data_IF_742391528845
#
_entry.id   IF_742391528845
#
_cell.length_a   1.000
_cell.length_b   1.000
_cell.length_c   1.000
_cell.angle_alpha   90.00
_cell.angle_beta   90.00
_cell.angle_gamma   90.00
#
_symmetry.space_group_name_H-M   'P 1'
#
loop_
_entity.id
_entity.type
_entity.pdbx_description
1 polymer ?
#
# COMPACT_ATOMS: atom_id res chain seq x y z
N UNK A 1 1.69 11.57 17.82
CA UNK A 1 1.63 10.23 16.99
C UNK A 1 2.80 10.31 15.73
N UNK A 2 3.34 9.39 15.34
CA UNK A 2 4.50 9.76 14.52
C UNK A 2 4.05 9.17 13.21
N UNK A 3 4.40 9.84 12.07
CA UNK A 3 4.41 9.02 11.01
C UNK A 3 5.60 8.57 10.22
N UNK A 4 6.24 7.36 10.43
CA UNK A 4 7.73 6.80 9.97
C UNK A 4 7.70 6.79 8.42
N UNK A 5 8.58 7.26 7.77
CA UNK A 5 9.09 6.71 6.63
C UNK A 5 9.36 5.52 6.26
N UNK A 6 8.72 4.95 5.18
CA UNK A 6 8.57 3.68 4.65
C UNK A 6 9.72 3.35 5.14
N UNK A 7 9.56 2.12 5.77
CA UNK A 7 10.72 0.95 6.30
C UNK A 7 12.18 0.66 5.07
N UNK A 8 13.08 1.35 5.15
CA UNK A 8 14.61 0.99 4.08
C UNK A 8 14.90 -0.52 4.97
N UNK A 9 14.23 -0.82 5.13
CA UNK A 9 14.51 -2.60 6.11
C UNK A 9 15.96 -3.03 5.38
N UNK A 10 16.96 -3.83 5.54
CA UNK A 10 18.26 -4.17 5.02
C UNK A 10 17.78 -5.58 4.43
N UNK A 11 16.63 -6.23 4.84
CA UNK A 11 16.43 -7.41 4.27
C UNK A 11 15.61 -7.66 3.13
N UNK A 12 14.68 -6.54 3.29
CA UNK A 12 13.50 -6.36 2.44
C UNK A 12 13.74 -5.48 0.99
N UNK A 13 14.90 -5.06 0.72
CA UNK A 13 15.17 -4.44 -0.50
C UNK A 13 14.42 -4.45 -1.87
N UNK A 14 13.15 -5.21 -1.87
CA UNK A 14 12.87 -6.27 -2.77
C UNK A 14 11.49 -5.87 -3.72
N UNK A 15 10.47 -5.01 -3.32
CA UNK A 15 10.02 -4.87 -4.32
C UNK A 15 9.34 -3.08 -4.72
N UNK A 16 9.78 -2.34 -4.19
CA UNK A 16 9.37 -0.85 -5.03
C UNK A 16 10.72 -0.89 -5.65
N UNK A 17 11.76 -0.75 -4.88
CA UNK A 17 13.40 -0.59 -5.75
C UNK A 17 13.54 -1.63 -6.44
N UNK A 18 13.27 -2.46 -6.76
CA UNK A 18 13.16 -3.33 -7.54
C UNK A 18 12.23 -2.88 -8.63
N UNK A 19 10.87 -2.47 -8.62
CA UNK A 19 9.86 -1.85 -9.77
C UNK A 19 10.40 -0.74 -10.32
N UNK A 20 10.84 0.13 -9.27
CA UNK A 20 11.42 1.40 -9.84
C UNK A 20 12.87 1.30 -10.58
N UNK A 21 13.99 -0.01 -10.44
CA UNK A 21 14.94 -0.18 -10.78
C UNK A 21 14.79 -0.81 -11.98
N UNK A 22 13.82 -1.66 -12.02
CA UNK A 22 13.28 -2.73 -13.19
C UNK A 22 12.28 -1.74 -14.54
N UNK A 23 11.60 -1.10 -13.55
CA UNK A 23 10.74 -0.15 -14.48
C UNK A 23 11.65 1.13 -15.01
N UNK A 24 12.81 1.37 -14.49
CA UNK A 24 13.52 2.50 -15.15
C UNK A 24 12.79 3.95 -14.37
N UNK A 25 12.48 3.86 -13.03
CA UNK A 25 12.02 5.27 -12.70
C UNK A 25 12.59 5.18 -11.43
N UNK A 26 12.99 6.23 -11.38
CA UNK A 26 13.75 7.07 -10.10
C UNK A 26 12.80 7.79 -9.00
N UNK A 27 12.55 7.05 -7.88
CA UNK A 27 11.94 8.21 -6.76
C UNK A 27 12.45 8.29 -5.90
N UNK A 28 12.44 9.35 -5.56
CA UNK A 28 13.14 10.19 -4.41
C UNK A 28 12.56 9.61 -2.55
N UNK A 29 13.17 9.25 -2.44
CA UNK A 29 12.42 8.85 -0.82
C UNK A 29 12.86 9.54 0.42
N UNK A 30 13.76 10.87 0.12
CA UNK A 30 14.33 11.79 1.29
C UNK A 30 13.01 12.65 1.90
N UNK A 31 12.31 12.71 1.48
CA UNK A 31 10.56 13.42 1.80
C UNK A 31 9.78 12.84 1.40
N UNK A 32 8.53 12.73 2.33
CA UNK A 32 7.32 12.73 1.39
C UNK A 32 6.93 13.64 -0.10
N UNK A 33 7.82 14.80 0.53
CA UNK A 33 7.30 16.05 -0.99
C UNK A 33 8.32 15.66 -2.41
N UNK A 34 9.59 15.06 -1.87
CA UNK A 34 10.29 15.17 -2.80
C UNK A 34 9.67 13.29 -3.50
N UNK A 35 9.14 12.76 -2.91
CA UNK A 35 8.41 11.55 -3.23
C UNK A 35 7.09 12.03 -3.96
N UNK A 36 6.54 13.19 -3.65
CA UNK A 36 5.47 13.31 -4.10
C UNK A 36 5.70 13.78 -5.46
N UNK A 37 6.93 14.78 -5.78
CA UNK A 37 7.46 15.40 -7.05
C UNK A 37 8.17 14.39 -7.85
N UNK A 38 8.72 13.13 -7.36
CA UNK A 38 9.47 12.10 -8.17
C UNK A 38 7.96 11.62 -8.99
N UNK A 39 6.64 11.35 -8.19
CA UNK A 39 5.93 10.65 -8.98
C UNK A 39 5.02 11.37 -10.12
N UNK A 40 4.89 12.94 -9.90
CA UNK A 40 4.66 13.97 -10.74
C UNK A 40 5.41 13.93 -11.81
N UNK A 41 6.67 14.14 -11.63
CA UNK A 41 7.15 13.56 -12.78
C UNK A 41 7.56 12.77 -13.75
N UNK A 42 7.24 11.61 -13.27
CA UNK A 42 7.20 10.47 -13.96
C UNK A 42 5.34 10.29 -14.54
N UNK A 43 4.76 10.73 -13.90
CA UNK A 43 3.17 10.95 -14.86
C UNK A 43 3.43 11.90 -15.72
N UNK A 44 4.18 13.40 -15.68
CA UNK A 44 4.45 14.04 -17.04
C UNK A 44 5.23 13.15 -18.32
N UNK A 45 6.19 12.83 -17.64
CA UNK A 45 6.95 11.83 -18.88
C UNK A 45 6.19 10.88 -19.23
N UNK A 46 5.04 10.13 -18.67
CA UNK A 46 4.12 9.12 -19.77
C UNK A 46 3.24 10.20 -20.77
N UNK A 47 2.99 10.92 -20.01
CA UNK A 47 2.02 11.97 -20.67
C UNK A 47 2.87 12.34 -22.36
N UNK A 48 3.59 13.20 -21.77
CA UNK A 48 4.93 13.25 -23.02
C UNK A 48 5.63 12.25 -23.87
N UNK A 49 5.18 11.11 -23.76
CA UNK A 49 5.71 10.13 -24.36
C UNK A 49 4.06 9.27 -25.08
N UNK A 50 3.05 10.10 -25.24
CA UNK A 50 1.74 9.89 -25.72
C UNK A 50 1.10 8.58 -25.32
N UNK A 51 1.36 7.84 -24.35
CA UNK A 51 0.50 7.62 -23.28
C UNK A 51 -0.75 7.55 -23.34
N UNK A 52 -1.94 6.70 -23.54
CA UNK A 52 -3.47 7.38 -23.39
C UNK A 52 -4.26 7.37 -22.49
N UNK A 53 -4.25 8.60 -21.89
CA UNK A 53 -4.84 9.01 -20.57
C UNK A 53 -5.04 8.26 -19.96
N UNK A 54 -5.84 7.29 -19.99
CA UNK A 54 -6.82 6.34 -19.68
C UNK A 54 -5.71 5.08 -18.80
N UNK A 55 -4.86 5.02 -19.06
CA UNK A 55 -3.37 4.24 -18.60
C UNK A 55 -2.78 4.97 -17.56
N UNK A 56 -2.51 6.35 -18.05
CA UNK A 56 -1.90 7.28 -17.13
C UNK A 56 -2.73 7.54 -15.96
N UNK A 57 -3.97 7.63 -16.02
CA UNK A 57 -4.74 7.76 -14.75
C UNK A 57 -4.39 6.58 -13.64
N UNK A 58 -4.67 5.32 -14.92
CA UNK A 58 -4.36 3.63 -13.81
C UNK A 58 -2.89 3.56 -13.30
N UNK A 59 -1.85 4.15 -14.26
CA UNK A 59 -0.90 4.09 -13.76
C UNK A 59 -0.45 4.84 -12.00
N UNK A 60 -0.62 6.42 -12.62
CA UNK A 60 -0.83 7.25 -11.36
C UNK A 60 -1.45 6.47 -9.76
N UNK A 61 -2.72 6.37 -10.22
CA UNK A 61 -3.28 5.52 -8.95
C UNK A 61 -2.96 4.36 -8.50
N UNK A 62 -1.82 3.60 -9.05
CA UNK A 62 -1.84 2.43 -8.86
C UNK A 62 0.16 2.54 -8.30
N UNK A 63 0.77 3.79 -8.48
CA UNK A 63 1.87 4.26 -7.96
C UNK A 63 1.50 4.65 -6.53
N UNK A 64 0.55 5.75 -6.53
CA UNK A 64 -0.34 6.29 -5.20
C UNK A 64 -0.47 5.24 -4.47
N UNK A 65 -0.85 4.15 -4.67
CA UNK A 65 -1.67 2.66 -3.81
C UNK A 65 -0.38 2.25 -3.79
N UNK A 66 0.75 2.15 -4.38
CA UNK A 66 2.11 1.55 -3.83
C UNK A 66 2.79 2.17 -3.13
N UNK A 67 2.44 3.39 -3.11
CA UNK A 67 3.30 4.56 -2.03
C UNK A 67 2.84 4.69 -0.98
N UNK A 68 1.36 4.54 -1.04
CA UNK A 68 0.59 4.20 0.67
C UNK A 68 1.20 3.18 1.21
N UNK A 69 1.20 1.67 0.37
CA UNK A 69 1.28 0.47 1.17
C UNK A 69 2.77 0.48 1.87
N UNK A 70 3.79 1.11 1.65
CA UNK A 70 4.99 0.70 1.87
C UNK A 70 5.23 1.98 3.06
N UNK A 71 4.27 2.92 3.18
CA UNK A 71 4.01 3.67 4.60
C UNK A 71 3.95 3.42 5.40
N UNK A 72 4.31 3.70 7.05
CA UNK A 72 4.40 2.57 8.28
C UNK A 72 2.93 3.09 8.85
N UNK A 73 1.94 2.34 9.42
CA UNK A 73 1.10 2.88 10.47
C UNK A 73 1.81 3.75 11.17
N UNK A 74 1.12 5.23 11.23
CA UNK A 74 1.52 5.87 12.40
C UNK A 74 0.92 6.01 13.22
N UNK A 75 2.24 5.79 14.52
CA UNK A 75 2.01 5.11 16.12
C UNK A 75 1.79 6.21 16.73
N UNK A 76 0.68 6.61 18.13
CA UNK A 76 0.84 6.75 19.27
C UNK A 76 2.23 6.58 20.05
N UNK A 77 2.70 7.77 20.65
CA UNK A 77 3.28 7.67 21.83
C UNK A 77 3.47 8.62 22.74
N UNK A 78 4.15 8.18 24.19
CA UNK A 78 4.71 9.12 25.35
C UNK A 78 5.84 9.60 24.59
N UNK A 79 5.87 11.13 24.76
CA UNK A 79 7.04 12.16 24.99
C UNK A 79 8.21 11.58 25.51
N UNK A 80 7.44 11.57 26.95
CA UNK A 80 9.00 11.03 27.38
C UNK A 80 9.52 9.84 26.97
N UNK A 81 8.80 8.50 26.32
CA UNK A 81 9.85 7.55 25.90
C UNK A 81 10.56 7.91 24.75
N UNK A 82 10.10 9.11 23.69
CA UNK A 82 10.95 9.40 22.88
C UNK A 82 12.68 10.56 23.54
N UNK A 83 11.60 11.25 24.23
CA UNK A 83 13.23 11.70 25.10
C UNK A 83 13.76 10.74 25.38
N UNK A 84 13.68 9.84 26.36
CA UNK A 84 14.61 8.52 27.44
C UNK A 84 15.09 8.46 25.76
N UNK A 85 14.86 7.60 24.30
CA UNK A 85 15.37 7.30 23.11
C UNK A 85 16.64 9.04 22.90
N UNK A 86 15.77 9.43 22.62
CA UNK A 86 16.73 10.83 22.26
C UNK A 86 18.28 10.86 23.01
N UNK A 87 18.04 11.02 24.00
CA UNK A 87 18.96 10.92 25.18
C UNK A 87 20.11 9.23 25.27
N UNK A 88 19.31 8.56 25.24
CA UNK A 88 20.41 7.54 24.87
C UNK A 88 21.12 7.49 23.44
N UNK A 89 20.41 8.01 22.34
CA UNK A 89 21.27 7.73 21.53
C UNK A 89 22.35 8.71 21.49
N UNK A 90 22.48 10.29 21.95
CA UNK A 90 23.83 10.89 22.16
C UNK A 90 24.49 10.53 23.35
N UNK A 91 23.95 9.58 23.93
CA UNK A 91 24.86 9.08 25.16
C UNK A 91 25.81 7.86 24.61
N UNK A 92 25.23 7.02 23.21
CA UNK A 92 25.87 6.12 22.84
C UNK A 92 26.42 6.64 21.44
N UNK A 93 26.58 7.92 20.54
CA UNK A 93 27.12 8.27 19.69
C UNK A 93 28.05 9.20 19.94
N UNK A 94 28.19 9.53 21.45
CA UNK A 94 29.32 10.11 22.17
C UNK A 94 30.69 8.94 22.04
N UNK A 95 29.89 7.76 22.00
CA UNK A 95 31.79 6.39 21.99
C UNK A 95 31.79 6.00 21.05
N UNK A 96 31.79 6.50 19.70
CA UNK A 96 32.46 6.07 18.56
C UNK A 96 33.56 7.60 18.28
N UNK A 97 34.77 7.51 19.07
CA UNK A 97 35.86 7.85 18.38
C UNK A 97 36.88 7.25 18.31
N UNK A 98 36.69 6.88 16.89
CA UNK A 98 37.66 5.97 16.61
C UNK A 98 39.05 6.74 16.04
N UNK A 99 40.39 6.81 16.72
CA UNK A 99 41.31 7.50 16.46
C UNK A 99 41.59 7.62 14.93
N UNK A 100 42.06 8.74 14.45
CA UNK A 100 43.71 8.93 13.39
C UNK A 100 42.75 9.91 12.37
N UNK A 101 42.89 11.31 12.88
CA UNK A 101 43.07 12.23 11.43
C UNK A 101 43.17 13.51 11.94
N UNK A 102 44.13 14.15 12.27
CA UNK A 102 44.41 15.82 12.94
C UNK A 102 43.48 16.81 11.53
N UNK A 103 41.94 17.17 12.42
CA UNK A 103 41.41 17.85 12.00
C UNK A 103 40.37 18.12 12.77
N UNK A 104 40.30 19.72 13.59
CA UNK A 104 39.63 19.47 14.57
C UNK A 104 38.48 19.43 14.38
N UNK A 105 37.38 18.41 15.34
CA UNK A 105 36.46 17.98 14.68
C UNK A 105 35.31 19.07 14.99
N UNK A 106 34.31 19.74 14.25
CA UNK A 106 33.41 20.54 14.20
C UNK A 106 32.08 20.03 14.52
N UNK A 107 32.50 19.14 16.23
CA UNK A 107 30.96 18.82 17.02
C UNK A 107 30.05 19.52 16.63
N UNK A 108 29.19 19.01 15.58
CA UNK A 108 27.76 19.54 15.59
C UNK A 108 27.33 18.44 16.46
N UNK A 109 26.93 19.01 17.84
CA UNK A 109 26.43 18.63 19.25
C UNK A 109 24.91 18.72 18.37
N UNK A 110 24.60 17.22 17.97
CA UNK A 110 23.19 17.25 17.79
C UNK A 110 22.23 17.33 18.67
N UNK A 111 21.74 18.55 18.95
CA UNK A 111 20.93 19.09 20.33
C UNK A 111 19.71 18.02 20.38
N UNK A 112 19.81 17.55 21.83
CA UNK A 112 18.93 16.57 22.25
C UNK A 112 17.20 16.73 21.76
N UNK A 113 16.93 18.59 21.08
CA UNK A 113 15.32 19.23 20.63
C UNK A 113 15.53 18.56 19.24
N UNK A 114 16.87 18.52 18.57
CA UNK A 114 16.63 18.44 17.00
C UNK A 114 17.20 16.57 17.02
N UNK A 115 17.28 15.71 17.65
CA UNK A 115 16.80 14.43 17.95
C UNK A 115 15.49 14.50 18.29
N UNK A 116 14.70 15.04 19.22
CA UNK A 116 13.35 14.71 19.65
C UNK A 116 12.59 15.17 18.51
N UNK A 117 12.77 16.16 17.33
CA UNK A 117 11.59 16.23 16.45
C UNK A 117 11.95 15.44 15.23
N UNK A 118 13.01 14.93 15.18
CA UNK A 118 13.29 13.87 14.50
C UNK A 118 12.58 12.70 14.72
N UNK A 119 12.39 12.25 16.07
CA UNK A 119 11.48 11.12 16.29
C UNK A 119 10.65 11.41 16.40
N UNK A 120 10.00 12.55 16.62
CA UNK A 120 8.19 12.58 16.71
C UNK A 120 8.15 12.97 15.43
N UNK A 121 8.61 13.66 14.22
CA UNK A 121 8.58 13.75 12.83
C UNK A 121 7.44 12.63 12.26
N UNK A 122 6.32 13.70 11.63
CA UNK A 122 5.34 12.97 10.90
C UNK A 122 5.39 12.68 9.60
N UNK A 123 5.96 12.12 8.66
CA UNK A 123 6.29 12.06 8.02
C UNK A 123 5.44 12.27 6.39
N UNK A 124 4.44 11.83 6.48
CA UNK A 124 3.14 11.83 5.66
C UNK A 124 2.33 13.03 5.59
N UNK A 125 2.78 14.34 6.66
CA UNK A 125 1.82 15.47 7.17
C UNK A 125 3.32 16.07 6.74
N UNK A 126 4.50 16.22 6.57
CA UNK A 126 5.18 17.27 6.58
C UNK A 126 5.61 17.96 8.13
N UNK A 127 5.11 17.51 9.32
CA UNK A 127 5.21 18.27 10.65
C UNK A 127 5.89 17.64 11.64
N UNK A 128 6.59 18.29 12.36
CA UNK A 128 7.52 18.18 14.04
C UNK A 128 7.05 17.08 14.95
N UNK A 129 5.46 17.81 15.05
CA UNK A 129 4.39 17.09 15.98
C UNK A 129 3.27 16.83 15.50
N UNK A 130 2.65 15.97 15.97
CA UNK A 130 0.82 15.65 15.46
C UNK A 130 0.60 15.13 16.34
N UNK A 131 -0.39 15.31 16.66
CA UNK A 131 -1.01 14.39 17.69
C UNK A 131 -3.31 14.68 17.31
N UNK A 132 -3.84 13.34 17.78
CA UNK A 132 -5.57 13.57 17.18
C UNK A 132 -5.74 14.22 18.57
N UNK A 133 -6.95 15.19 18.14
CA UNK A 133 -7.59 15.99 19.06
C UNK A 133 -9.50 15.66 18.89
N UNK A 134 -9.45 15.75 17.32
CA UNK A 134 -11.06 16.78 16.81
C UNK A 134 -11.92 15.46 17.12
N UNK A 135 -11.79 14.02 17.93
CA UNK A 135 -12.89 13.09 17.41
C UNK A 135 -12.89 12.10 18.81
N UNK A 136 -13.03 13.02 20.13
CA UNK A 136 -13.03 12.14 21.11
C UNK A 136 -14.29 11.02 21.00
N UNK A 137 -15.29 11.21 20.64
CA UNK A 137 -16.50 10.25 20.37
C UNK A 137 -15.88 8.65 20.02
N UNK A 138 -15.14 9.24 19.26
CA UNK A 138 -14.84 7.71 18.46
C UNK A 138 -13.18 7.17 18.29
N UNK A 139 -12.63 8.03 19.32
CA UNK A 139 -11.17 7.91 18.98
C UNK A 139 -10.58 7.72 20.39
N UNK A 140 -10.05 6.98 21.40
CA UNK A 140 -9.90 7.19 22.71
C UNK A 140 -8.41 8.04 22.95
N UNK A 141 -7.57 7.48 21.36
CA UNK A 141 -6.61 8.73 22.18
C UNK A 141 -7.34 10.46 21.64
N UNK A 142 -8.16 10.69 21.38
CA UNK A 142 -8.17 12.14 21.20
C UNK A 142 -8.86 12.49 22.75
N UNK A 143 -10.00 11.60 23.19
CA UNK A 143 -10.18 11.61 24.82
C UNK A 143 -9.17 11.75 26.37
N UNK A 144 -7.90 11.06 25.65
CA UNK A 144 -6.78 11.21 26.22
C UNK A 144 -6.09 13.35 26.40
N UNK A 145 -5.97 13.24 24.82
CA UNK A 145 -5.44 14.46 24.59
C UNK A 145 -6.31 15.43 25.31
N UNK A 146 -8.00 15.64 25.06
CA UNK A 146 -8.95 16.28 25.61
C UNK A 146 -8.69 16.77 27.51
N UNK A 147 -8.53 15.52 28.00
CA UNK A 147 -7.99 15.27 29.21
C UNK A 147 -7.02 16.10 29.70
N UNK A 148 -6.13 15.66 29.03
CA UNK A 148 -4.61 16.80 29.12
C UNK A 148 -4.95 18.30 28.68
N UNK A 149 -5.13 18.45 28.00
CA UNK A 149 -5.49 19.83 27.62
C UNK A 149 -6.59 20.64 28.89
N UNK A 150 -7.23 20.01 29.36
CA UNK A 150 -8.08 20.21 30.14
C UNK A 150 -7.23 20.39 31.56
N UNK A 151 -6.66 19.66 32.10
CA UNK A 151 -5.64 19.78 32.85
C UNK A 151 -4.66 20.95 32.79
N UNK A 152 -3.66 21.26 31.90
CA UNK A 152 -3.37 22.46 31.44
C UNK A 152 -4.07 23.86 31.42
N UNK A 153 -5.31 23.59 30.99
CA UNK A 153 -6.07 24.92 31.22
C UNK A 153 -6.86 25.27 32.56
N UNK A 154 -6.77 23.99 33.35
CA UNK A 154 -7.22 24.69 35.08
C UNK A 154 -8.78 24.32 34.77
N UNK A 155 -9.29 23.73 33.37
CA UNK A 155 -10.75 23.23 33.62
C UNK A 155 -11.11 21.82 33.53
N UNK A 156 -10.05 21.31 33.72
CA UNK A 156 -10.92 19.79 33.65
C UNK A 156 -11.08 19.34 35.00
N UNK A 157 -12.34 18.94 35.13
CA UNK A 157 -12.41 18.14 36.09
C UNK A 157 -12.37 16.98 36.55
N UNK A 158 -11.30 16.31 35.81
CA UNK A 158 -10.00 14.97 35.96
C UNK A 158 -9.00 15.46 35.97
N UNK A 159 -8.22 14.86 37.19
CA UNK A 159 -6.95 15.27 37.67
C UNK A 159 -5.77 14.07 37.03
N UNK A 160 -5.39 14.37 35.81
CA UNK A 160 -4.41 14.02 35.50
C UNK A 160 -3.31 13.77 36.20
N UNK A 161 -2.89 12.81 36.54
CA UNK A 161 -1.36 12.21 37.41
C UNK A 161 -0.46 13.16 37.00
N UNK A 162 -0.09 14.32 37.06
CA UNK A 162 1.21 14.84 36.89
C UNK A 162 2.01 14.03 37.18
N UNK A 163 3.04 13.29 36.05
CA UNK A 163 4.65 12.68 36.74
C UNK A 163 5.10 13.19 37.89
N UNK A 164 5.15 12.82 39.13
CA UNK A 164 5.76 13.89 39.99
C UNK A 164 7.19 14.54 39.29
N UNK A 165 6.98 16.07 39.66
CA UNK A 165 8.19 16.73 38.65
C UNK A 165 8.63 16.72 40.09
N UNK A 166 10.13 15.45 40.09
CA UNK A 166 10.98 15.26 41.40
C UNK A 166 11.70 17.13 41.38
N UNK A 167 11.46 17.71 42.17
CA UNK A 167 11.76 18.73 42.48
C UNK A 167 13.47 18.69 42.56
N UNK A 168 13.90 19.40 41.58
CA UNK A 168 15.24 19.55 41.53
C UNK A 168 16.17 20.28 42.89
N UNK A 169 14.83 19.81 43.87
CA UNK A 169 15.48 20.01 45.85
C UNK A 169 15.79 18.89 46.18
N UNK A 170 16.89 18.66 46.77
CA UNK A 170 16.64 17.62 48.16
C UNK A 170 17.67 16.14 47.49
N UNK A 171 19.33 16.47 47.25
CA UNK A 171 20.13 15.42 47.65
C UNK A 171 19.55 14.67 48.89
N UNK A 172 19.32 13.53 49.39
CA UNK A 172 19.93 12.61 50.58
C UNK A 172 18.99 11.50 50.13
N UNK A 173 19.73 10.10 49.96
CA UNK A 173 19.65 9.02 49.94
C UNK A 173 18.79 8.24 50.69
N UNK A 174 18.24 7.48 50.23
CA UNK A 174 17.64 6.01 50.70
C UNK A 174 17.50 4.85 49.60
N UNK A 175 18.46 3.98 49.93
CA UNK A 175 18.28 2.90 49.31
C UNK A 175 17.62 1.82 48.89
N UNK A 176 17.25 1.58 48.02
CA UNK A 176 16.48 0.10 47.69
C UNK A 176 16.96 -0.60 46.61
N UNK A 177 17.12 -1.56 46.51
CA UNK A 177 17.46 -2.10 45.37
C UNK A 177 16.24 -2.52 44.42
N UNK A 178 16.59 -2.26 43.32
CA UNK A 178 16.19 -3.40 42.28
C UNK A 178 16.96 -3.02 40.83
N UNK A 179 18.06 -4.36 40.69
CA UNK A 179 18.54 -4.76 39.20
C UNK A 179 17.58 -5.02 37.92
N UNK A 180 16.50 -3.60 37.57
CA UNK A 180 15.71 -4.15 36.78
C UNK A 180 16.70 -3.07 35.49
N UNK A 181 17.01 -3.39 34.35
CA UNK A 181 17.88 -3.39 33.73
C UNK A 181 16.67 -2.34 32.36
N UNK A 182 15.52 -2.35 32.87
CA UNK A 182 14.62 -2.25 32.08
C UNK A 182 13.93 -0.31 33.07
N UNK A 183 13.71 0.26 32.41
CA UNK A 183 13.16 1.61 32.75
C UNK A 183 11.68 1.25 33.37
N UNK A 184 11.00 1.76 34.03
CA UNK A 184 9.56 1.63 34.44
C UNK A 184 8.55 2.06 33.46
N UNK A 185 7.71 1.06 32.84
CA UNK A 185 6.89 1.16 32.14
C UNK A 185 5.52 2.23 32.36
N UNK A 186 5.54 3.21 31.87
CA UNK A 186 4.64 4.55 32.18
C UNK A 186 3.40 4.23 32.09
N UNK A 187 2.29 4.60 32.56
CA UNK A 187 0.82 4.20 32.16
C UNK A 187 0.34 4.95 31.20
N UNK A 188 0.85 6.28 30.02
CA UNK A 188 0.77 6.65 29.40
C UNK A 188 1.29 5.87 28.50
N UNK A 189 2.32 5.34 28.21
CA UNK A 189 2.94 4.33 26.98
C UNK A 189 2.24 3.18 26.63
N UNK A 190 1.85 2.08 27.88
CA UNK A 190 0.18 1.34 27.84
C UNK A 190 -0.85 1.21 27.27
N UNK A 191 -1.22 2.78 27.41
CA UNK A 191 -2.12 3.27 26.84
C UNK A 191 -2.06 3.71 25.49
N UNK A 192 -0.96 4.03 25.01
CA UNK A 192 -0.87 4.64 23.29
C UNK A 192 -0.39 3.22 22.85
N UNK A 193 0.20 2.36 23.24
CA UNK A 193 0.51 0.68 22.28
C UNK A 193 -0.75 0.20 22.15
N UNK A 194 -1.32 0.37 23.20
CA UNK A 194 -3.25 -0.31 23.18
C UNK A 194 -4.13 0.63 21.84
N UNK A 195 -4.14 1.81 22.42
CA UNK A 195 -4.16 2.67 21.17
C UNK A 195 -3.35 2.74 19.37
N UNK A 196 -2.71 1.73 19.59
CA UNK A 196 -2.22 1.61 18.08
C UNK A 196 -2.12 0.47 18.04
N UNK A 197 -2.29 -0.95 19.14
CA UNK A 197 -3.18 -2.64 18.36
C UNK A 197 -4.71 -2.16 18.23
N UNK A 198 -5.34 -1.33 18.32
CA UNK A 198 -6.71 -0.85 18.48
C UNK A 198 -7.08 -0.48 17.37
N UNK A 199 -6.11 0.56 16.72
CA UNK A 199 -6.30 0.83 15.53
C UNK A 199 -6.40 0.20 14.72
N UNK A 200 -4.78 -1.02 14.18
CA UNK A 200 -4.30 -1.53 13.70
C UNK A 200 -5.55 -3.13 13.24
N UNK A 201 -6.13 -3.23 14.56
CA UNK A 201 -7.30 -4.65 14.68
C UNK A 201 -8.18 -3.68 14.02
N UNK A 202 -8.94 -2.88 14.15
CA UNK A 202 -9.91 -1.80 13.30
C UNK A 202 -9.76 -1.53 12.10
N UNK A 203 -8.45 -1.13 11.98
CA UNK A 203 -8.17 -0.82 10.60
C UNK A 203 -8.53 -2.20 9.74
N UNK A 204 -8.02 -3.00 10.22
CA UNK A 204 -8.24 -4.73 9.17
C UNK A 204 -9.64 -5.08 8.93
N UNK A 205 -9.82 -5.47 10.41
CA UNK A 205 -11.83 -5.49 9.91
C UNK A 205 -12.26 -4.65 9.38
N UNK A 206 -12.09 -3.37 8.88
CA UNK A 206 -12.30 -2.46 8.14
C UNK A 206 -11.92 -2.61 6.57
N UNK A 207 -10.98 -2.99 6.28
CA UNK A 207 -10.33 -3.23 5.35
C UNK A 207 -10.67 -4.86 4.62
N UNK A 208 -10.96 -5.98 5.49
CA UNK A 208 -11.26 -6.96 5.33
C UNK A 208 -12.85 -7.50 5.28
N UNK A 209 -13.98 -6.54 5.80
CA UNK A 209 -15.61 -6.26 5.48
C UNK A 209 -16.15 -5.35 4.24
N UNK A 210 -14.50 -4.71 3.55
CA UNK A 210 -15.36 -3.99 2.50
C UNK A 210 -14.63 -5.15 1.17
N UNK A 211 -13.20 -6.15 1.66
CA UNK A 211 -13.07 -7.06 0.60
C UNK A 211 -14.44 -7.85 0.32
N UNK A 212 -14.97 -8.27 1.39
CA UNK A 212 -15.94 -9.40 1.66
C UNK A 212 -17.45 -8.81 0.69
N UNK A 213 -17.59 -7.61 1.12
CA UNK A 213 -19.20 -6.93 0.38
C UNK A 213 -18.84 -6.39 -1.10
N UNK A 214 -17.04 -6.19 -1.70
CA UNK A 214 -16.77 -5.93 -3.05
C UNK A 214 -16.88 -7.97 -3.47
N UNK A 215 -16.68 -8.63 -2.89
CA UNK A 215 -16.40 -10.19 -3.69
C UNK A 215 -17.65 -10.00 -3.99
N UNK A 216 -18.85 -10.41 -2.86
CA UNK A 216 -20.40 -9.99 -3.02
C UNK A 216 -21.10 -9.76 -3.65
N UNK A 217 -20.86 -8.21 -4.40
CA UNK A 217 -21.25 -7.69 -4.93
C UNK A 217 -20.82 -8.40 -7.07
N UNK A 218 -19.09 -8.22 -7.04
CA UNK A 218 -18.82 -9.34 -8.16
C UNK A 218 -19.47 -10.54 -8.40
N UNK A 219 -19.78 -11.16 -6.96
CA UNK A 219 -20.48 -12.74 -7.35
C UNK A 219 -22.33 -12.32 -7.85
N UNK A 220 -22.84 -11.61 -7.24
CA UNK A 220 -24.03 -10.87 -8.09
C UNK A 220 -23.91 -10.10 -9.28
N UNK A 221 -23.10 -9.68 -9.62
CA UNK A 221 -23.07 -8.98 -10.93
C UNK A 221 -22.52 -10.40 -12.31
N UNK A 222 -22.02 -11.58 -11.61
CA UNK A 222 -21.36 -12.17 -12.81
C UNK A 222 -19.93 -12.10 -12.71
N UNK A 223 -19.62 -10.92 -13.45
CA UNK A 223 -18.43 -10.50 -14.18
C UNK A 223 -18.23 -8.84 -14.38
N UNK A 224 -17.35 -8.44 -13.99
CA UNK A 224 -16.61 -7.27 -14.15
C UNK A 224 -15.36 -7.22 -15.24
N UNK A 225 -15.41 -6.01 -15.79
CA UNK A 225 -14.55 -5.62 -16.85
C UNK A 225 -13.04 -4.62 -15.69
N UNK A 226 -12.19 -4.59 -15.88
CA UNK A 226 -11.40 -3.65 -15.30
C UNK A 226 -9.75 -3.38 -15.86
N UNK A 227 -9.12 -2.59 -15.85
CA UNK A 227 -7.47 -2.13 -15.71
C UNK A 227 -6.99 -2.61 -14.77
N UNK A 228 -5.97 -3.81 -14.81
CA UNK A 228 -4.73 -4.04 -14.02
C UNK A 228 -3.47 -3.02 -14.49
N UNK A 229 -2.97 -3.31 -13.42
CA UNK A 229 -1.86 -2.65 -13.36
C UNK A 229 -0.61 -4.21 -12.78
N UNK A 230 0.12 -4.94 -13.52
CA UNK A 230 1.05 -5.66 -13.00
C UNK A 230 2.01 -4.96 -11.94
N UNK A 231 2.05 -5.68 -11.17
CA UNK A 231 3.33 -5.01 -9.87
C UNK A 231 4.36 -6.36 -9.80
N UNK A 232 4.36 -7.62 -10.05
CA UNK A 232 5.02 -8.45 -10.07
C UNK A 232 5.12 -9.55 -10.58
N UNK A 233 6.04 -9.65 -11.34
CA UNK A 233 5.45 -11.07 -12.49
C UNK A 233 7.21 -11.86 -12.25
N UNK A 234 6.70 -13.36 -11.57
CA UNK A 234 7.37 -14.79 -11.63
C UNK A 234 7.18 -15.67 -12.83
N UNK A 235 7.96 -16.69 -12.93
CA UNK A 235 7.67 -17.83 -14.11
C UNK A 235 6.14 -18.71 -13.59
N UNK A 236 5.94 -18.65 -12.60
CA UNK A 236 4.58 -19.06 -12.60
C UNK A 236 3.11 -18.80 -12.00
N UNK A 237 3.50 -16.97 -11.46
CA UNK A 237 2.85 -15.93 -10.57
C UNK A 237 2.55 -14.67 -10.80
N UNK A 238 1.95 -13.83 -10.28
CA UNK A 238 1.63 -13.10 -11.48
C UNK A 238 0.98 -11.72 -10.07
N UNK A 239 1.31 -11.52 -9.52
CA UNK A 239 0.72 -10.04 -9.19
C UNK A 239 0.04 -8.89 -9.56
N UNK A 240 -1.29 -8.35 -9.56
CA UNK A 240 -2.25 -7.81 -9.86
C UNK A 240 -2.40 -6.56 -8.98
N UNK A 241 -2.60 -5.45 -9.43
CA UNK A 241 -2.80 -4.27 -8.84
C UNK A 241 -4.69 -3.89 -9.32
N UNK A 242 -5.57 -3.60 -9.34
CA UNK A 242 -6.87 -3.44 -9.81
C UNK A 242 -7.14 -2.19 -9.06
N UNK A 243 -6.85 -0.30 -9.61
CA UNK A 243 -6.50 0.42 -9.13
C UNK A 243 -8.34 1.10 -8.64
N UNK A 244 -9.60 0.87 -9.46
CA UNK A 244 -10.35 1.31 -9.31
C UNK A 244 -10.99 0.30 -7.81
N UNK A 245 -10.77 -1.21 -7.54
CA UNK A 245 -11.51 -1.37 -6.51
C UNK A 245 -10.28 -1.50 -4.95
N UNK A 246 -9.52 -1.07 -5.63
CA UNK A 246 -7.88 -1.37 -4.70
C UNK A 246 -7.80 -2.57 -4.13
N UNK A 247 -7.74 -3.42 -5.17
CA UNK A 247 -7.62 -5.09 -4.77
C UNK A 247 -6.68 -5.50 -5.55
N UNK A 248 -5.86 -6.02 -4.76
CA UNK A 248 -4.38 -6.96 -5.01
C UNK A 248 -4.70 -8.68 -5.43
N UNK A 249 -4.56 -9.02 -5.96
CA UNK A 249 -4.81 -10.13 -6.03
C UNK A 249 -3.22 -10.71 -6.35
N UNK A 250 -3.00 -12.12 -6.44
CA UNK A 250 -2.32 -13.36 -6.91
C UNK A 250 -2.67 -14.47 -7.11
N UNK A 251 -2.52 -14.28 -8.62
CA UNK A 251 -2.46 -15.26 -9.54
C UNK A 251 -1.83 -16.42 -10.16
N UNK A 252 -1.84 -17.68 -10.64
CA UNK A 252 -0.93 -18.44 -11.18
C UNK A 252 -1.25 -17.74 -12.88
N UNK A 253 -0.12 -17.62 -13.22
CA UNK A 253 0.20 -17.02 -15.12
C UNK A 253 -0.87 -17.76 -15.94
N UNK A 254 -1.02 -19.40 -15.62
CA UNK A 254 -1.44 -20.21 -16.50
C UNK A 254 -3.00 -20.16 -16.22
N UNK A 255 -3.65 -19.63 -14.99
CA UNK A 255 -5.03 -19.84 -14.52
C UNK A 255 -5.16 -17.63 -14.93
N UNK A 256 -4.35 -17.42 -14.94
CA UNK A 256 -4.58 -15.96 -15.56
C UNK A 256 -4.83 -15.52 -16.85
N UNK A 257 -4.16 -16.31 -17.76
CA UNK A 257 -3.98 -16.14 -19.18
C UNK A 257 -4.62 -17.67 -19.74
N UNK A 258 -6.19 -17.80 -19.32
CA UNK A 258 -6.61 -19.14 -19.85
C UNK A 258 -7.10 -19.36 -20.84
N UNK A 259 -7.64 -18.02 -21.37
CA UNK A 259 -8.21 -17.80 -22.85
C UNK A 259 -6.98 -17.27 -23.89
N UNK A 260 -5.87 -17.53 -23.75
CA UNK A 260 -4.39 -17.66 -24.72
C UNK A 260 -4.59 -18.50 -25.10
N UNK A 261 -3.82 -19.08 -26.28
CA UNK A 261 -3.73 -20.10 -27.11
C UNK A 261 -2.12 -20.65 -26.97
N UNK A 262 -1.36 -19.50 -26.15
CA UNK A 262 0.00 -19.95 -25.66
C UNK A 262 0.83 -19.18 -25.05
N UNK A 263 1.22 -18.92 -23.96
CA UNK A 263 2.35 -18.23 -23.03
C UNK A 263 3.88 -18.17 -23.10
N UNK A 264 4.71 -18.04 -22.80
CA UNK A 264 5.88 -17.94 -22.64
C UNK A 264 6.25 -15.97 -21.64
N UNK A 265 6.99 -16.94 -20.39
CA UNK A 265 7.87 -16.19 -19.48
C UNK A 265 8.78 -16.34 -19.72
N UNK A 266 9.69 -15.23 -20.11
CA UNK A 266 10.98 -14.74 -20.57
C UNK A 266 11.19 -14.38 -18.76
N UNK A 267 11.28 -14.71 -17.73
CA UNK A 267 12.33 -14.57 -16.60
C UNK A 267 13.87 -14.64 -17.04
N UNK A 268 14.72 -13.83 -16.93
CA UNK A 268 15.67 -14.11 -17.74
C UNK A 268 16.82 -14.26 -16.58
N UNK A 269 17.23 -15.76 -16.44
CA UNK A 269 18.51 -16.13 -15.62
C UNK A 269 19.41 -15.68 -16.88
N UNK A 270 20.37 -14.79 -16.84
CA UNK A 270 21.46 -14.22 -17.33
C UNK A 270 22.46 -14.93 -16.64
N UNK A 271 23.63 -15.50 -16.75
CA UNK A 271 24.82 -15.62 -16.23
C UNK A 271 25.61 -14.58 -15.84
N UNK A 272 25.82 -13.11 -16.84
CA UNK A 272 26.19 -12.24 -16.62
C UNK A 272 25.41 -11.19 -15.42
N UNK A 273 26.24 -11.02 -14.63
CA UNK A 273 25.48 -9.60 -13.73
C UNK A 273 25.07 -8.00 -14.00
N UNK A 274 25.53 -8.05 -14.93
CA UNK A 274 25.80 -6.16 -15.47
C UNK A 274 24.27 -5.98 -15.96
N UNK A 275 23.09 -6.53 -16.38
CA UNK A 275 22.11 -6.35 -17.50
C UNK A 275 20.90 -6.87 -16.59
N UNK A 276 20.20 -6.84 -15.87
CA UNK A 276 19.20 -7.56 -15.37
C UNK A 276 18.00 -6.83 -16.08
N UNK A 277 17.56 -7.70 -17.28
CA UNK A 277 17.04 -7.18 -18.41
C UNK A 277 15.30 -8.11 -17.38
N UNK A 278 14.25 -6.58 -17.18
CA UNK A 278 12.97 -6.71 -16.62
C UNK A 278 12.30 -7.74 -17.11
N UNK A 279 11.90 -8.85 -16.03
CA UNK A 279 11.27 -9.62 -16.55
C UNK A 279 10.18 -9.33 -17.03
N UNK A 280 9.39 -10.29 -18.50
CA UNK A 280 8.60 -10.10 -19.46
C UNK A 280 7.68 -11.63 -19.57
N UNK A 281 6.37 -11.60 -19.66
CA UNK A 281 5.62 -12.47 -20.72
C UNK A 281 5.14 -12.12 -21.91
N UNK A 282 5.20 -12.93 -22.62
CA UNK A 282 4.44 -12.59 -23.84
C UNK A 282 3.33 -13.92 -23.93
N UNK A 283 2.24 -12.90 -24.34
CA UNK A 283 1.03 -14.04 -24.29
C UNK A 283 0.63 -13.84 -25.75
N UNK A 284 0.10 -14.83 -26.16
CA UNK A 284 0.04 -15.24 -27.78
C UNK A 284 -1.65 -15.39 -27.77
N UNK A 285 -2.64 -14.95 -28.78
CA UNK A 285 -3.68 -14.83 -29.13
C UNK A 285 -4.02 -15.47 -30.39
N UNK A 286 -5.25 -16.60 -30.56
CA UNK A 286 -5.40 -17.04 -31.73
C UNK A 286 -7.06 -16.54 -31.67
N UNK A 287 -7.53 -16.06 -32.73
CA UNK A 287 -8.63 -15.71 -33.07
C UNK A 287 -10.30 -16.75 -33.35
N UNK A 288 -10.74 -17.04 -32.43
CA UNK A 288 -11.79 -18.14 -32.65
C UNK A 288 -12.65 -17.86 -33.47
N UNK A 289 -12.71 -17.07 -35.07
CA UNK A 289 -13.79 -16.33 -35.82
C UNK A 289 -13.92 -17.57 -37.15
N UNK A 290 -12.81 -18.21 -37.02
CA UNK A 290 -13.04 -18.95 -38.49
C UNK A 290 -12.69 -20.69 -38.59
N UNK A 291 -13.71 -21.09 -37.12
CA UNK A 291 -13.96 -22.60 -37.19
C UNK A 291 -15.86 -23.45 -37.07
N UNK A 292 -16.39 -22.54 -37.50
CA UNK A 292 -18.12 -22.23 -37.20
C UNK A 292 -18.40 -22.31 -39.01
N UNK A 293 -17.88 -21.94 -39.83
CA UNK A 293 -18.36 -22.30 -41.22
C UNK A 293 -17.75 -22.84 -42.01
N UNK A 294 -16.48 -23.83 -41.47
CA UNK A 294 -16.01 -24.65 -42.98
C UNK A 294 -16.36 -26.08 -41.92
N UNK A 295 -17.56 -26.61 -41.38
CA UNK A 295 -17.11 -28.00 -41.06
C UNK A 295 -18.34 -28.92 -42.01
N UNK A 296 -18.45 -28.22 -43.44
CA UNK A 296 -18.74 -29.47 -44.64
C UNK A 296 -17.82 -28.89 -46.14
N UNK A 297 -17.28 -29.79 -46.50
CA UNK A 297 -16.79 -30.02 -47.95
C UNK A 297 -14.94 -29.65 -47.14
N UNK A 298 -14.56 -30.95 -48.02
CA UNK A 298 -13.14 -31.02 -48.19
C UNK A 298 -12.23 -31.63 -46.95
N UNK A 299 -11.99 -32.90 -46.83
CA UNK A 299 -10.83 -33.83 -47.03
C UNK A 299 -10.26 -33.54 -48.46
N UNK A 300 -9.12 -33.26 -48.44
CA UNK A 300 -8.54 -33.45 -49.33
C UNK A 300 -7.31 -32.77 -50.20
N UNK A 301 -6.73 -32.28 -50.02
CA UNK A 301 -5.55 -31.75 -50.30
C UNK A 301 -4.45 -31.44 -49.35
N UNK A 302 -3.16 -32.20 -49.76
CA UNK A 302 -1.45 -32.24 -48.78
C UNK A 302 -1.05 -31.08 -48.87
N UNK A 303 0.22 -30.91 -47.83
CA UNK A 303 1.44 -30.47 -47.69
C UNK A 303 1.89 -29.62 -48.25
N UNK A 304 1.61 -28.20 -47.86
CA UNK A 304 3.04 -27.37 -47.62
C UNK A 304 2.31 -26.15 -46.48
N UNK A 305 3.43 -25.93 -45.38
CA UNK A 305 3.45 -24.68 -44.34
C UNK A 305 2.71 -24.82 -43.43
N UNK A 306 3.06 -25.60 -41.92
CA UNK A 306 2.52 -25.30 -40.76
C UNK A 306 3.59 -23.72 -40.77
N UNK A 307 3.53 -23.01 -41.29
CA UNK A 307 3.71 -21.75 -40.58
C UNK A 307 2.55 -21.27 -39.13
N UNK A 308 2.81 -21.15 -37.90
CA UNK A 308 1.66 -20.63 -36.55
C UNK A 308 1.09 -19.20 -37.13
N UNK A 309 -0.01 -19.49 -37.27
CA UNK A 309 -0.96 -18.33 -37.19
C UNK A 309 -0.97 -17.47 -35.91
N UNK A 310 -0.06 -16.50 -35.34
CA UNK A 310 -0.34 -15.89 -34.44
C UNK A 310 -0.64 -15.16 -34.69
N UNK A 311 -2.24 -14.46 -34.40
CA UNK A 311 -2.75 -13.22 -35.12
C UNK A 311 -2.49 -11.94 -33.42
N UNK A 312 -2.52 -12.46 -33.00
CA UNK A 312 -1.73 -11.31 -31.66
C UNK A 312 -0.83 -11.39 -30.49
N UNK A 313 -0.25 -10.37 -30.41
CA UNK A 313 0.88 -10.49 -29.12
C UNK A 313 0.91 -9.65 -28.22
N UNK A 314 0.68 -9.77 -27.21
CA UNK A 314 0.31 -8.90 -25.90
C UNK A 314 1.72 -9.41 -25.06
N UNK A 315 2.48 -7.96 -24.90
CA UNK A 315 3.73 -8.36 -24.29
C UNK A 315 3.24 -7.86 -22.77
N UNK A 316 3.44 -8.42 -21.72
CA UNK A 316 2.98 -8.17 -20.01
C UNK A 316 4.52 -7.89 -19.31
N UNK A 317 4.75 -6.57 -19.46
CA UNK A 317 5.59 -6.05 -18.12
C UNK A 317 5.65 -5.87 -16.78
N UNK A 318 6.27 -5.57 -15.92
CA UNK A 318 6.22 -4.95 -14.63
C UNK A 318 5.54 -3.67 -15.09
N UNK A 319 4.67 -2.80 -14.43
CA UNK A 319 4.01 -1.50 -14.54
C UNK A 319 2.97 -1.97 -16.13
N UNK A 320 3.11 -2.60 -16.72
CA UNK A 320 2.11 -2.42 -17.56
C UNK A 320 0.70 -2.59 -17.14
N UNK A 321 -0.34 -2.20 -17.83
CA UNK A 321 -1.74 -1.86 -17.84
C UNK A 321 -2.36 -2.90 -18.82
N UNK A 322 -2.84 -3.79 -18.24
CA UNK A 322 -4.38 -4.90 -19.36
C UNK A 322 -5.29 -5.05 -18.87
N UNK A 323 -6.31 -5.37 -19.65
CA UNK A 323 -7.87 -5.44 -19.67
C UNK A 323 -8.04 -6.62 -18.58
N UNK A 324 -8.83 -6.75 -17.52
CA UNK A 324 -9.27 -8.16 -16.63
C UNK A 324 -10.65 -8.10 -16.68
N UNK A 325 -10.80 -9.36 -16.63
CA UNK A 325 -12.33 -10.02 -16.10
C UNK A 325 -12.04 -10.53 -15.08
N UNK A 326 -12.81 -9.42 -14.06
CA UNK A 326 -12.95 -9.75 -12.65
C UNK A 326 -14.70 -11.18 -12.83
N UNK A 327 -14.15 -12.02 -11.63
CA UNK A 327 -15.14 -13.19 -11.75
C UNK A 327 -15.24 -13.32 -10.14
N UNK A 328 -16.05 -14.11 -9.36
CA UNK A 328 -15.98 -14.54 -8.09
C UNK A 328 -16.37 -16.26 -8.37
N UNK A 329 -15.58 -16.61 -7.32
CA UNK A 329 -15.58 -17.97 -7.65
C UNK A 329 -16.78 -18.94 -6.91
N UNK A 330 -17.40 -19.53 -7.70
CA UNK A 330 -18.80 -20.49 -7.01
C UNK A 330 -18.61 -20.90 -5.55
N UNK A 331 -17.80 -21.27 -5.27
CA UNK A 331 -17.00 -21.79 -3.46
C UNK A 331 -17.40 -20.53 -2.55
N UNK A 332 -16.99 -19.54 -3.20
CA UNK A 332 -16.66 -19.18 -1.98
C UNK A 332 -16.60 -17.41 -2.42
N UNK A 333 -16.44 -16.47 -1.92
CA UNK A 333 -15.79 -14.84 -2.12
C UNK A 333 -15.04 -14.63 -2.05
N UNK A 334 -14.01 -15.57 -3.32
CA UNK A 334 -12.98 -15.08 -3.73
C UNK A 334 -13.00 -14.59 -5.25
N UNK A 335 -12.30 -13.35 -5.46
CA UNK A 335 -12.18 -12.72 -6.71
C UNK A 335 -11.02 -13.13 -7.42
N UNK A 336 -10.95 -13.86 -8.64
CA UNK A 336 -10.44 -14.19 -9.60
C UNK A 336 -10.17 -13.35 -10.64
N UNK A 337 -9.18 -13.01 -11.47
CA UNK A 337 -9.07 -12.08 -12.61
C UNK A 337 -8.25 -13.02 -13.59
N UNK A 338 -8.91 -12.44 -14.67
CA UNK A 338 -8.40 -13.12 -16.15
C UNK A 338 -8.30 -12.38 -17.13
N UNK A 339 -7.25 -12.48 -17.92
CA UNK A 339 -6.78 -11.31 -18.94
C UNK A 339 -7.62 -11.56 -20.23
N UNK A 340 -7.81 -10.33 -20.22
CA UNK A 340 -8.73 -10.24 -21.93
C UNK A 340 -8.31 -10.29 -22.96
N UNK A 341 -8.37 -10.36 -24.20
CA UNK A 341 -7.86 -10.00 -25.26
C UNK A 341 -7.97 -8.73 -25.59
N UNK A 342 -6.78 -7.98 -26.77
CA UNK A 342 -6.92 -6.22 -26.54
C UNK A 342 -8.19 -6.22 -27.04
N UNK A 343 -8.96 -6.81 -28.04
CA UNK A 343 -10.29 -7.09 -28.85
C UNK A 343 -11.25 -6.31 -27.98
N UNK A 344 -11.70 -6.87 -26.55
CA UNK A 344 -12.35 -6.95 -25.58
C UNK A 344 -12.36 -5.54 -24.94
N UNK A 345 -11.83 -4.85 -25.43
CA UNK A 345 -11.64 -3.24 -24.75
C UNK A 345 -13.32 -2.35 -24.80
N UNK A 346 -13.32 -2.62 -25.82
CA UNK A 346 -14.41 -1.57 -26.93
C UNK A 346 -15.86 -1.75 -26.09
N UNK A 347 -15.99 -2.55 -25.60
CA UNK A 347 -17.75 -3.17 -25.34
C UNK A 347 -18.76 -2.47 -24.59
N UNK A 348 -17.91 -1.67 -22.98
CA UNK A 348 -18.55 -1.91 -21.59
C UNK A 348 -18.74 -1.08 -20.68
N UNK A 349 -18.17 0.78 -21.26
CA UNK A 349 -18.59 1.68 -20.74
C UNK A 349 -20.31 2.07 -20.88
N UNK A 350 -20.86 1.15 -20.89
CA UNK A 350 -22.11 1.43 -20.38
C UNK A 350 -23.14 0.68 -19.67
N UNK A 351 -22.56 -0.48 -18.68
CA UNK A 351 -22.56 -1.31 -18.19
C UNK A 351 -22.87 -0.75 -17.08
N UNK A 352 -21.92 -0.18 -16.16
CA UNK A 352 -21.94 0.63 -14.81
C UNK A 352 -22.82 1.48 -14.70
N UNK A 353 -22.41 2.85 -15.84
CA UNK A 353 -23.72 3.59 -15.90
C UNK A 353 -25.33 3.26 -15.51
N UNK A 354 -25.76 2.04 -16.58
CA UNK A 354 -26.93 1.60 -16.95
C UNK A 354 -27.38 0.83 -15.82
N UNK A 355 -26.42 1.12 -14.39
CA UNK A 355 -26.94 -0.06 -12.99
C UNK A 355 -26.71 0.70 -11.71
N UNK A 356 -25.93 2.12 -11.82
CA UNK A 356 -26.15 3.26 -10.93
C UNK A 356 -27.60 3.45 -10.67
N UNK A 357 -28.38 3.68 -11.69
CA UNK A 357 -29.79 4.06 -11.82
C UNK A 357 -30.49 2.78 -11.46
N UNK A 358 -30.22 1.95 -11.35
CA UNK A 358 -30.87 0.56 -11.38
C UNK A 358 -30.82 0.50 -9.59
N UNK A 359 -29.66 0.93 -9.02
CA UNK A 359 -29.49 0.79 -7.00
C UNK A 359 -30.26 1.82 -7.27
N UNK A 360 -29.67 2.69 -7.52
CA UNK A 360 -30.85 4.02 -7.06
C UNK A 360 -32.15 4.15 -7.31
N UNK A 361 -32.62 3.50 -8.13
CA UNK A 361 -34.65 3.21 -8.21
C UNK A 361 -34.64 2.24 -7.04
N UNK A 362 -34.02 1.16 -6.98
CA UNK A 362 -34.19 -0.06 -6.03
C UNK A 362 -34.45 0.83 -4.54
N UNK A 363 -33.12 1.44 -3.87
CA UNK A 363 -33.13 2.49 -2.74
C UNK A 363 -33.72 3.31 -2.47
N UNK A 364 -34.94 3.82 -3.75
CA UNK A 364 -35.68 4.75 -3.33
C UNK A 364 -36.62 4.04 -3.13
N UNK A 365 -37.35 2.92 -2.55
CA UNK A 365 -38.67 1.97 -2.01
C UNK A 365 -38.56 2.49 -0.78
N UNK A 366 -40.17 3.07 -0.72
CA UNK A 366 -40.37 3.75 1.20
C UNK A 366 -40.42 2.23 1.94
N UNK A 367 -39.70 2.24 2.76
CA UNK A 367 -40.14 0.67 3.91
C UNK A 367 -40.84 1.54 4.44
N UNK A 368 -42.42 0.85 4.30
CA UNK A 368 -43.29 0.53 5.08
C UNK A 368 -43.36 0.34 6.71
N UNK A 369 -43.17 1.75 7.39
CA UNK A 369 -43.69 1.59 9.00
C UNK A 369 -44.27 0.41 9.35
N UNK A 370 -44.11 -0.69 9.58
CA UNK A 370 -44.59 -1.60 10.53
C UNK A 370 -44.85 -0.94 11.92
N UNK A 371 -46.05 -0.10 12.45
CA UNK A 371 -46.08 0.66 13.51
C UNK A 371 -46.02 -0.81 14.64
N UNK A 372 -45.45 -1.14 15.52
CA UNK A 372 -45.28 -2.21 16.38
C UNK A 372 -46.56 -1.09 18.02
N UNK A 373 -47.64 -1.52 17.68
CA UNK A 373 -48.21 -1.29 19.15
C UNK A 373 -48.00 -2.72 20.11
N UNK A 374 -47.97 -2.28 21.47
CA UNK A 374 -48.58 -3.17 22.46
C UNK A 374 -47.57 -2.81 23.44
#
# INVERSE_FOLDING_TARGET
>A
MRGVCPHIDKDDDDLKAKITKLAGIYMETSSAGALRASLDAYIEHLRVKGTPESEVETLSTALSYLTYMRMQMALYFNVEDVIDRAIRKVRNGGLQTSDSSDNPPTIFHESWESSLLHFSHHFGLNVPLYTHFTSPIRRYADLLVHRQLGDLLGCGHWCYPRPNQTSVAGVTSEVHEKNSTLPPIRKLTVQAAWCNRMRRETRRAQEESQQLFLAAWIKSVGSIQENAVILSLSATKIQLLIPTCGLVINHNLGTFCREASRWQSNVGRSENEEETKAPFATVMWEDKKSVTEEREDKEEKRRCSDENRVDSITKLSILSVCPVKLTCSSRGFYVKAELLPPSASTKNESSIKSMESKFLSEASSPCTDESYSD
#
